data_IF_657001813673
#
_entry.id   IF_657001813673
#
_cell.length_a   1.000
_cell.length_b   1.000
_cell.length_c   1.000
_cell.angle_alpha   90.00
_cell.angle_beta   90.00
_cell.angle_gamma   90.00
#
_symmetry.space_group_name_H-M   'P 1'
#
loop_
_entity.id
_entity.type
_entity.pdbx_description
1 polymer ?
#
# COMPACT_ATOMS: atom_id res chain seq x y z
N UNK A 1 -18.73 -14.91 -2.04
CA UNK A 1 -18.68 -13.42 -1.65
C UNK A 1 -17.07 -13.21 -1.73
N UNK A 2 -16.33 -12.96 -3.06
CA UNK A 2 -15.38 -12.26 -3.36
C UNK A 2 -14.72 -10.89 -2.66
N UNK A 3 -13.97 -11.03 -1.52
CA UNK A 3 -13.63 -9.56 -1.33
C UNK A 3 -13.02 -9.35 -1.77
N UNK A 4 -12.56 -7.78 -2.21
CA UNK A 4 -12.04 -7.26 -3.10
C UNK A 4 -11.41 -5.88 -2.43
N UNK A 5 -11.70 -5.56 -0.92
CA UNK A 5 -11.45 -4.22 -0.74
C UNK A 5 -11.40 -5.20 1.04
N UNK A 6 -10.10 -4.28 1.64
CA UNK A 6 -10.01 -4.89 2.89
C UNK A 6 -8.97 -3.80 3.80
N UNK A 7 -9.97 -3.09 4.74
CA UNK A 7 -8.94 -1.62 5.89
C UNK A 7 -9.14 -2.53 6.86
N UNK A 8 -7.95 -1.92 7.06
CA UNK A 8 -7.76 -2.38 8.59
C UNK A 8 -6.55 -1.07 8.90
N UNK A 9 -7.39 0.30 10.30
CA UNK A 9 -6.99 0.27 11.39
C UNK A 9 -5.70 0.03 12.29
N UNK A 10 -5.25 0.85 12.84
CA UNK A 10 -4.25 0.40 13.67
C UNK A 10 -3.39 -0.88 13.75
N UNK A 11 -2.69 -0.95 12.24
CA UNK A 11 -2.20 -1.72 11.39
C UNK A 11 -1.05 -2.74 12.05
N UNK A 12 0.43 -1.69 12.50
CA UNK A 12 1.06 -1.30 13.03
C UNK A 12 1.02 -1.75 14.47
N UNK A 13 2.24 -2.54 15.43
CA UNK A 13 2.24 -1.85 16.40
C UNK A 13 2.67 -1.10 17.21
N UNK A 14 3.75 -0.47 16.43
CA UNK A 14 4.82 1.13 16.95
C UNK A 14 4.52 1.20 15.37
N UNK A 15 3.72 2.02 14.49
CA UNK A 15 4.02 2.67 13.97
C UNK A 15 4.74 4.11 13.73
N UNK A 16 4.88 4.24 15.07
CA UNK A 16 6.03 5.40 14.80
C UNK A 16 7.29 5.49 14.77
N UNK A 17 8.07 4.41 15.47
CA UNK A 17 9.12 3.53 15.05
C UNK A 17 9.33 3.88 13.51
N UNK A 18 8.25 2.58 13.04
CA UNK A 18 8.42 2.52 11.46
C UNK A 18 8.32 3.67 10.59
N UNK A 19 7.82 4.28 10.64
CA UNK A 19 7.68 5.93 10.38
C UNK A 19 9.23 6.35 10.65
N UNK A 20 9.81 6.50 11.49
CA UNK A 20 11.20 7.20 11.89
C UNK A 20 12.13 6.41 11.09
N UNK A 21 12.31 5.35 11.11
CA UNK A 21 12.66 4.35 10.50
C UNK A 21 13.20 4.72 9.09
N UNK A 22 11.91 5.00 8.07
CA UNK A 22 11.23 5.28 6.97
C UNK A 22 11.83 6.45 6.64
N UNK A 23 11.70 7.17 7.40
CA UNK A 23 11.93 8.39 6.90
C UNK A 23 13.80 9.14 7.01
N UNK A 24 14.71 7.69 7.38
CA UNK A 24 16.03 7.57 7.58
C UNK A 24 16.94 6.85 5.85
N UNK A 25 15.54 6.41 5.15
CA UNK A 25 15.86 5.63 4.09
C UNK A 25 16.22 6.60 3.25
N UNK A 26 17.10 6.35 1.60
CA UNK A 26 17.11 7.03 0.47
C UNK A 26 16.09 6.95 -0.24
N UNK A 27 15.31 7.65 -0.69
CA UNK A 27 14.23 7.62 -1.97
C UNK A 27 14.49 8.19 -2.98
N UNK A 28 15.78 7.19 -3.98
CA UNK A 28 16.18 7.21 -5.10
C UNK A 28 15.55 6.88 -5.94
N UNK A 29 14.73 5.84 -5.92
CA UNK A 29 14.09 5.02 -7.07
C UNK A 29 12.24 5.60 -7.65
N UNK A 30 12.67 5.54 -8.76
CA UNK A 30 11.81 5.77 -9.61
C UNK A 30 11.14 4.69 -10.17
N UNK A 31 9.66 4.42 -10.50
CA UNK A 31 8.83 3.62 -11.34
C UNK A 31 7.86 4.08 -12.06
N UNK A 32 7.99 3.94 -13.65
CA UNK A 32 7.03 5.32 -14.34
C UNK A 32 5.74 4.42 -14.01
N UNK A 33 5.22 3.39 -13.99
CA UNK A 33 4.17 2.97 -13.36
C UNK A 33 3.52 3.66 -12.31
N UNK A 34 3.86 4.03 -11.07
CA UNK A 34 3.40 4.29 -10.15
C UNK A 34 3.69 6.21 -9.56
N UNK A 35 3.20 6.85 -9.17
CA UNK A 35 3.51 7.79 -8.51
C UNK A 35 4.60 8.11 -7.34
N UNK A 36 5.82 9.03 -7.48
CA UNK A 36 6.41 9.18 -6.22
C UNK A 36 8.11 9.00 -5.79
N UNK A 37 8.58 8.73 -5.64
CA UNK A 37 9.84 7.53 -4.80
C UNK A 37 10.00 7.09 -4.05
N UNK A 38 10.77 5.91 -3.83
CA UNK A 38 10.77 4.33 -3.30
C UNK A 38 11.93 4.42 -2.73
N UNK A 39 11.83 3.41 -1.81
CA UNK A 39 13.38 2.76 -1.00
C UNK A 39 13.37 1.57 -1.88
N UNK A 40 14.43 1.32 -1.45
CA UNK A 40 14.48 -0.22 -1.66
C UNK A 40 13.88 -1.18 -0.41
N UNK A 41 13.29 -2.69 -1.25
CA UNK A 41 12.82 -3.49 -0.82
C UNK A 41 13.15 -3.80 0.74
N UNK A 42 12.20 -3.70 1.90
CA UNK A 42 12.49 -3.67 3.35
C UNK A 42 12.16 -5.60 3.19
N UNK A 43 12.92 -5.94 4.40
CA UNK A 43 12.86 -7.23 5.00
C UNK A 43 12.45 -7.77 6.81
N UNK A 44 13.04 -8.69 7.41
CA UNK A 44 13.25 -8.73 8.51
C UNK A 44 11.95 -8.35 9.14
N UNK A 45 11.69 -7.66 10.48
CA UNK A 45 10.63 -8.24 11.87
C UNK A 45 9.73 -7.12 11.02
N UNK A 46 10.10 -6.07 10.43
CA UNK A 46 8.65 -5.37 9.40
C UNK A 46 8.08 -6.30 8.36
N UNK A 47 8.44 -6.96 7.62
CA UNK A 47 7.72 -8.28 6.77
C UNK A 47 7.13 -9.16 7.67
N UNK A 48 7.18 -9.49 8.39
CA UNK A 48 7.27 -11.02 9.49
C UNK A 48 5.71 -10.32 10.24
N UNK A 49 5.70 -9.00 10.85
CA UNK A 49 4.79 -8.22 11.37
C UNK A 49 3.55 -7.83 10.26
N UNK A 50 4.07 -7.74 9.03
CA UNK A 50 2.83 -7.07 7.80
C UNK A 50 2.24 -8.56 7.07
N UNK A 51 3.42 -9.25 7.15
CA UNK A 51 2.64 -10.41 6.73
C UNK A 51 2.17 -11.57 7.78
N UNK A 52 2.27 -11.84 8.94
CA UNK A 52 1.34 -12.30 9.98
C UNK A 52 -0.07 -11.95 10.19
N UNK A 53 -0.09 -10.04 10.21
CA UNK A 53 -1.21 -9.52 9.96
C UNK A 53 -2.08 -9.58 8.77
N UNK A 54 -1.63 -9.78 7.63
CA UNK A 54 -2.49 -10.17 6.57
C UNK A 54 -2.66 -11.61 6.54
N UNK A 55 -2.24 -12.07 6.94
CA UNK A 55 -2.27 -14.17 7.02
C UNK A 55 -3.62 -13.90 7.61
N UNK A 56 -4.28 -13.20 8.73
CA UNK A 56 -5.24 -13.23 9.92
C UNK A 56 -6.26 -12.44 9.29
N UNK A 57 -6.01 -11.32 8.41
CA UNK A 57 -7.20 -10.73 7.40
C UNK A 57 -7.60 -11.58 6.50
N UNK A 58 -6.66 -11.95 5.47
CA UNK A 58 -7.04 -12.87 4.43
C UNK A 58 -7.84 -14.31 4.59
N UNK A 59 -7.56 -14.89 6.10
CA UNK A 59 -7.83 -16.20 6.25
C UNK A 59 -7.08 -17.07 5.68
N UNK A 60 -5.75 -16.80 5.49
CA UNK A 60 -5.09 -17.60 4.26
C UNK A 60 -3.80 -18.14 5.05
N UNK A 61 -3.01 -18.88 4.82
CA UNK A 61 -1.33 -19.97 5.77
C UNK A 61 -0.28 -19.30 5.03
N UNK A 62 -0.43 -18.36 3.76
CA UNK A 62 0.64 -18.19 3.39
C UNK A 62 0.46 -16.94 1.84
N UNK A 63 1.54 -16.18 1.84
CA UNK A 63 1.56 -14.80 1.38
C UNK A 63 2.86 -15.23 0.34
N UNK A 64 2.52 -14.89 -0.91
CA UNK A 64 3.21 -14.95 -1.89
C UNK A 64 3.49 -13.80 -2.78
N UNK A 65 4.68 -12.94 -1.99
CA UNK A 65 5.44 -11.99 -2.08
C UNK A 65 5.77 -11.97 -3.75
N UNK A 66 5.01 -10.85 -4.40
CA UNK A 66 5.25 -10.46 -6.19
C UNK A 66 6.82 -9.80 -5.79
N UNK A 67 7.96 -10.44 -6.23
CA UNK A 67 9.22 -10.24 -6.48
C UNK A 67 9.71 -9.20 -7.98
N UNK A 68 9.02 -9.08 -8.72
CA UNK A 68 8.77 -8.48 -9.91
C UNK A 68 8.48 -6.70 -9.84
N UNK A 69 7.78 -7.09 -8.55
CA UNK A 69 6.81 -5.40 -8.43
C UNK A 69 7.73 -4.48 -6.74
N UNK A 70 7.59 -3.13 -6.78
CA UNK A 70 8.00 -3.09 -5.71
C UNK A 70 7.40 -2.95 -4.19
N UNK A 71 7.53 -4.37 -3.76
CA UNK A 71 6.57 -4.92 -2.59
C UNK A 71 7.86 -4.71 -1.54
N UNK A 72 6.90 -4.26 -0.21
CA UNK A 72 7.42 -4.03 0.65
C UNK A 72 8.60 -2.38 0.89
N UNK A 73 8.38 -1.70 -0.17
CA UNK A 73 8.90 -0.20 0.14
C UNK A 73 8.46 0.63 1.25
N UNK A 74 8.57 1.49 1.39
CA UNK A 74 8.29 2.91 1.14
C UNK A 74 8.43 3.84 0.20
N UNK A 75 6.57 4.05 -0.08
CA UNK A 75 7.13 5.63 -0.78
C UNK A 75 6.79 6.93 -0.37
N UNK A 76 7.51 7.50 -1.01
CA UNK A 76 6.88 9.52 -0.46
C UNK A 76 6.37 9.97 -2.02
N UNK A 77 5.48 10.49 -1.61
CA UNK A 77 4.87 11.56 -2.69
C UNK A 77 4.68 12.30 -1.94
N UNK A 78 5.46 13.94 -2.65
CA UNK A 78 5.23 15.36 -2.01
C UNK A 78 4.27 16.09 -2.44
N UNK A 79 3.96 17.03 -1.98
CA UNK A 79 2.28 18.23 -2.59
C UNK A 79 3.05 18.43 -3.96
N UNK A 80 1.99 18.44 -4.59
CA UNK A 80 2.01 18.51 -6.58
C UNK A 80 2.30 17.18 -7.11
N UNK A 81 2.42 16.18 -6.60
CA UNK A 81 3.05 14.67 -7.19
C UNK A 81 1.82 14.25 -7.97
N UNK A 82 1.91 14.18 -9.27
CA UNK A 82 1.01 13.66 -10.40
C UNK A 82 0.30 12.65 -9.98
N UNK A 83 -0.94 12.23 -9.95
CA UNK A 83 -1.40 11.14 -9.89
C UNK A 83 -2.28 10.61 -11.31
N UNK A 84 -2.48 9.12 -11.06
CA UNK A 84 -3.00 8.49 -12.30
C UNK A 84 -4.06 7.00 -11.60
N UNK A 85 -4.83 7.21 -12.61
CA UNK A 85 -5.77 5.73 -12.37
C UNK A 85 -4.68 4.63 -13.00
N UNK A 86 -4.49 3.73 -12.38
CA UNK A 86 -3.50 2.54 -12.80
C UNK A 86 -4.43 1.12 -12.78
N UNK A 87 -3.75 0.11 -12.47
CA UNK A 87 -3.55 -1.04 -12.32
C UNK A 87 -2.07 -1.56 -11.59
N UNK A 88 -2.27 -2.05 -10.23
CA UNK A 88 -1.09 -3.13 -9.63
C UNK A 88 -0.58 -3.48 -10.53
N UNK A 89 -1.27 -4.95 -10.91
CA UNK A 89 -0.99 -5.76 -11.44
C UNK A 89 -0.71 -6.19 -13.07
N UNK A 90 0.17 -6.55 -13.44
CA UNK A 90 0.40 -6.77 -15.23
C UNK A 90 -0.64 -7.91 -15.61
N UNK A 91 -0.86 -8.74 -14.48
CA UNK A 91 -0.96 -10.50 -15.34
C UNK A 91 -3.07 -10.57 -15.42
N UNK A 92 -3.45 -11.40 -15.85
CA UNK A 92 -4.27 -11.94 -16.07
C UNK A 92 -4.82 -12.90 -14.74
N UNK A 93 -4.02 -12.94 -13.42
CA UNK A 93 -4.17 -13.60 -12.69
C UNK A 93 -4.94 -13.17 -11.86
N UNK A 94 -5.68 -14.27 -11.49
CA UNK A 94 -6.83 -14.04 -10.36
C UNK A 94 -6.53 -14.12 -8.62
N UNK A 95 -6.62 -13.62 -7.91
CA UNK A 95 -6.30 -13.65 -6.43
C UNK A 95 -5.29 -12.67 -6.28
N UNK A 96 -4.19 -11.56 -7.18
CA UNK A 96 -3.27 -10.90 -6.64
C UNK A 96 -4.14 -9.30 -5.79
N UNK A 97 -3.36 -9.14 -4.69
CA UNK A 97 -3.74 -8.31 -3.78
C UNK A 97 -2.71 -7.47 -4.06
N UNK A 98 -3.25 -5.86 -4.21
CA UNK A 98 -2.32 -4.69 -3.78
C UNK A 98 -2.17 -4.37 -2.32
N UNK A 99 -1.49 -3.85 -1.79
CA UNK A 99 -1.41 -2.93 0.06
C UNK A 99 -1.06 -1.72 0.00
N UNK A 100 -1.50 -0.41 0.67
CA UNK A 100 -0.90 0.57 0.95
C UNK A 100 -1.49 0.64 2.22
N UNK A 101 0.02 0.91 2.96
CA UNK A 101 0.42 0.95 4.80
C UNK A 101 0.43 2.74 4.62
N UNK A 102 -0.86 3.72 5.01
CA UNK A 102 -0.55 5.18 5.18
C UNK A 102 0.39 5.23 6.33
N UNK A 103 1.28 5.87 6.30
CA UNK A 103 2.52 6.56 7.25
C UNK A 103 2.59 8.03 7.82
N UNK A 104 0.89 8.67 7.30
CA UNK A 104 1.84 10.17 7.45
C UNK A 104 0.76 10.41 8.64
N UNK A 105 1.30 11.05 9.25
CA UNK A 105 0.95 11.57 10.19
C UNK A 105 -0.50 12.87 9.93
N UNK A 106 -1.98 13.52 10.68
CA UNK A 106 -2.37 14.16 10.60
C UNK A 106 -2.66 14.73 8.96
N UNK A 107 -2.89 13.29 8.45
CA UNK A 107 -2.76 13.18 6.83
C UNK A 107 -4.40 14.28 6.64
N UNK A 108 -3.99 14.60 5.11
CA UNK A 108 -5.60 15.32 4.49
C UNK A 108 -6.25 14.00 4.35
N UNK A 109 -7.08 14.12 4.80
CA UNK A 109 -8.20 12.40 4.45
C UNK A 109 -8.82 12.09 2.58
N UNK A 110 -8.90 13.07 2.30
CA UNK A 110 -8.92 13.16 0.33
C UNK A 110 -7.72 12.10 -0.25
N UNK A 111 -6.52 12.45 0.35
CA UNK A 111 -5.35 12.22 0.09
C UNK A 111 -4.85 10.54 0.00
N UNK A 112 -5.84 9.58 0.24
CA UNK A 112 -5.91 8.24 0.21
C UNK A 112 -6.33 7.45 -0.85
N UNK A 113 -6.64 5.96 -0.76
CA UNK A 113 -7.30 5.39 -2.17
C UNK A 113 -8.11 5.93 -3.01
N UNK A 114 -8.55 5.94 -4.20
CA UNK A 114 -9.48 5.81 -5.12
C UNK A 114 -9.57 4.92 -5.44
N UNK A 115 -11.15 3.72 -5.80
CA UNK A 115 -10.86 2.47 -6.39
C UNK A 115 -12.01 2.62 -7.71
N UNK A 116 -11.48 2.41 -8.95
CA UNK A 116 -13.07 2.50 -10.41
C UNK A 116 -12.70 0.91 -10.87
N UNK A 117 -13.83 0.76 -11.43
CA UNK A 117 -14.27 -0.14 -12.10
C UNK A 117 -13.63 -0.16 -13.45
N UNK A 118 -13.67 0.82 -13.62
CA UNK A 118 -12.71 1.32 -15.32
C UNK A 118 -12.04 2.62 -14.91
N UNK A 119 -11.28 3.33 -16.40
CA UNK A 119 -10.88 4.09 -16.25
C UNK A 119 -12.23 5.45 -16.91
N UNK A 120 -13.18 5.22 -17.34
CA UNK A 120 -14.19 5.67 -17.99
C UNK A 120 -15.02 5.86 -17.04
N UNK A 121 -15.11 5.11 -15.93
CA UNK A 121 -16.58 5.42 -14.99
C UNK A 121 -15.79 6.10 -13.71
N UNK A 122 -16.97 6.91 -12.91
CA UNK A 122 -16.47 7.24 -11.44
C UNK A 122 -15.92 6.41 -10.37
N UNK A 123 -15.33 7.16 -9.47
CA UNK A 123 -14.82 6.53 -8.56
C UNK A 123 -15.64 5.62 -8.06
N UNK A 124 -15.79 4.73 -7.51
CA UNK A 124 -16.89 3.27 -6.95
C UNK A 124 -16.90 3.78 -5.40
N UNK A 125 -15.47 3.48 -4.98
CA UNK A 125 -14.99 3.97 -3.61
C UNK A 125 -13.39 4.59 -3.26
N UNK A 126 -14.04 5.34 -2.14
CA UNK A 126 -12.58 6.09 -1.28
C UNK A 126 -12.64 5.54 -0.37
N UNK A 127 -11.35 5.35 0.15
CA UNK A 127 -10.68 5.29 0.96
C UNK A 127 -9.65 5.96 1.86
N UNK A 128 -10.45 7.04 3.05
CA UNK A 128 -9.76 7.98 3.23
C UNK A 128 -8.21 7.45 4.24
N UNK A 129 -7.11 8.32 3.78
CA UNK A 129 -5.91 8.39 4.29
C UNK A 129 -6.23 9.04 5.82
N UNK A 130 -5.64 7.73 6.69
CA UNK A 130 -5.68 7.49 8.09
C UNK A 130 -4.00 6.98 8.75
N UNK A 131 -3.53 7.81 9.98
CA UNK A 131 -2.40 6.96 10.01
C UNK A 131 -2.61 5.74 10.51
N UNK A 132 -1.69 4.82 10.38
CA UNK A 132 -1.56 3.25 10.36
C UNK A 132 -2.49 2.38 9.86
N UNK A 133 -3.49 2.99 8.88
CA UNK A 133 -4.50 2.29 8.33
C UNK A 133 -3.43 1.80 7.29
N UNK A 134 -3.95 0.27 7.14
CA UNK A 134 -3.49 -0.31 5.69
C UNK A 134 -5.34 -0.83 5.10
N UNK A 135 -4.52 -0.36 3.33
CA UNK A 135 -5.61 -0.31 2.63
C UNK A 135 -5.43 -1.81 1.63
N UNK A 136 -6.09 -2.99 1.17
CA UNK A 136 -5.89 -3.91 0.28
C UNK A 136 -6.69 -4.45 -0.57
N UNK A 137 -6.78 -4.09 -1.63
CA UNK A 137 -7.54 -4.07 -2.77
C UNK A 137 -7.11 -5.38 -4.34
#
# INVERSE_FOLDING_TARGET
MDRNLIVLDNFLEDPDYIRKRALELDYDRVQSSVPGLRTMRLGGDLQIEVEGKLKIAFGCKEIIWDMTQDTLCFQSCMEGTETWIHKDSQGEDQGEWAAVLYLTPNPVLDSGTGIWESHDHDMNIAVGNVYNRLVAY
#
